data_IF_573209149660
#
_entry.id   IF_573209149660
#
_cell.length_a   1.000
_cell.length_b   1.000
_cell.length_c   1.000
_cell.angle_alpha   90.00
_cell.angle_beta   90.00
_cell.angle_gamma   90.00
#
_symmetry.space_group_name_H-M   'P 1'
#
loop_
_entity.id
_entity.type
_entity.pdbx_description
1 polymer ?
#
# COMPACT_ATOMS: atom_id res chain seq x y z
N UNK A 1 -32.96 -3.08 10.37
CA UNK A 1 -32.80 -1.75 9.65
C UNK A 1 -34.60 -0.84 9.79
N UNK A 2 -34.86 -1.12 8.83
CA UNK A 2 -36.63 -1.50 9.07
C UNK A 2 -37.29 -1.78 10.25
N UNK A 3 -38.01 -1.24 11.08
CA UNK A 3 -38.76 -1.19 12.74
C UNK A 3 -37.77 -0.49 13.58
N UNK A 4 -36.98 0.05 13.44
CA UNK A 4 -36.43 1.48 14.27
C UNK A 4 -37.16 2.34 14.40
N UNK A 5 -37.89 2.79 15.43
CA UNK A 5 -38.66 4.14 15.94
C UNK A 5 -37.90 4.92 15.30
N UNK A 6 -38.63 6.36 14.34
CA UNK A 6 -38.22 7.01 13.76
C UNK A 6 -37.29 8.35 14.29
N UNK A 7 -36.69 8.19 15.80
CA UNK A 7 -36.43 8.68 16.67
C UNK A 7 -34.94 8.36 16.52
N UNK A 8 -34.09 7.63 16.59
CA UNK A 8 -33.04 7.32 15.93
C UNK A 8 -32.04 8.00 14.82
N UNK A 9 -31.06 9.01 15.06
CA UNK A 9 -30.29 9.49 13.87
C UNK A 9 -29.00 8.63 13.95
N UNK A 10 -29.08 7.46 13.69
CA UNK A 10 -27.89 6.73 12.88
C UNK A 10 -27.38 6.36 11.77
N UNK A 11 -26.32 6.65 11.67
CA UNK A 11 -25.65 6.06 10.08
C UNK A 11 -24.76 4.91 10.85
N UNK A 12 -24.95 3.97 9.50
CA UNK A 12 -23.96 2.82 9.79
C UNK A 12 -23.44 2.72 8.29
N UNK A 13 -22.07 2.27 8.48
CA UNK A 13 -20.91 2.22 7.44
C UNK A 13 -20.85 0.42 7.55
N UNK A 14 -20.39 0.01 6.52
CA UNK A 14 -20.28 -1.55 6.20
C UNK A 14 -18.87 -1.35 5.43
N UNK A 15 -18.08 -1.93 5.71
CA UNK A 15 -16.53 -2.69 4.92
C UNK A 15 -16.90 -3.68 4.27
N UNK A 16 -16.34 -4.36 3.29
CA UNK A 16 -16.34 -5.73 2.95
C UNK A 16 -15.54 -5.94 1.68
N UNK A 17 -14.74 -7.29 1.81
CA UNK A 17 -13.91 -7.66 0.49
C UNK A 17 -14.71 -8.04 -0.69
N UNK A 18 -16.06 -8.59 -0.29
CA UNK A 18 -16.43 -9.61 -1.41
C UNK A 18 -18.14 -8.93 -0.72
N UNK A 19 -18.56 -7.90 -1.86
CA UNK A 19 -19.47 -7.35 -2.26
C UNK A 19 -20.98 -8.76 -2.49
N UNK A 20 -20.56 -9.49 -3.18
CA UNK A 20 -21.35 -10.45 -3.77
C UNK A 20 -21.64 -11.61 -2.67
N UNK A 21 -20.99 -11.28 -1.57
CA UNK A 21 -21.37 -12.26 0.08
C UNK A 21 -22.32 -11.78 0.52
N UNK A 22 -22.46 -10.74 0.15
CA UNK A 22 -24.19 -9.40 1.26
C UNK A 22 -24.71 -10.17 0.44
N UNK A 23 -26.13 -10.69 1.30
CA UNK A 23 -27.63 -10.74 1.29
C UNK A 23 -28.16 -9.35 0.20
N UNK A 24 -28.71 -9.60 -0.94
CA UNK A 24 -29.23 -8.65 -1.71
C UNK A 24 -29.78 -7.82 -1.19
N UNK A 25 -30.71 -8.50 -0.15
CA UNK A 25 -31.60 -7.69 0.63
C UNK A 25 -31.85 -6.84 1.58
N UNK A 26 -30.05 -6.63 1.83
CA UNK A 26 -29.48 -6.14 2.48
C UNK A 26 -29.21 -4.49 1.80
N UNK A 27 -28.79 -4.49 0.45
CA UNK A 27 -28.07 -3.47 -0.51
C UNK A 27 -29.11 -2.45 -0.79
N UNK A 28 -30.63 -2.95 -0.43
CA UNK A 28 -31.82 -2.32 -0.63
C UNK A 28 -31.86 -1.09 -0.23
N UNK A 29 -33.13 -0.25 -0.89
CA UNK A 29 -32.84 1.46 -0.27
C UNK A 29 -33.45 1.05 0.73
N UNK A 30 -33.02 1.89 1.65
CA UNK A 30 -33.68 2.01 3.38
C UNK A 30 -32.70 1.17 4.20
N UNK A 31 -31.86 0.50 3.90
CA UNK A 31 -30.68 -0.59 4.32
C UNK A 31 -28.99 0.03 4.22
N UNK A 32 -28.56 -0.95 3.40
CA UNK A 32 -27.00 -0.17 2.76
C UNK A 32 -28.05 0.30 1.31
N UNK A 33 -27.92 1.68 1.20
CA UNK A 33 -28.41 2.55 -0.29
C UNK A 33 -27.30 2.89 -1.15
N UNK A 34 -26.05 3.14 -0.09
CA UNK A 34 -24.98 3.29 -1.07
C UNK A 34 -24.20 2.35 -1.26
N UNK A 35 -23.43 2.16 -1.73
CA UNK A 35 -22.20 1.71 -2.21
C UNK A 35 -20.76 2.70 -2.49
N UNK A 36 -19.61 2.24 -2.12
CA UNK A 36 -18.83 2.99 -2.69
C UNK A 36 -17.49 1.93 -2.27
N UNK A 37 -16.92 2.50 -3.75
CA UNK A 37 -15.87 1.16 -4.61
C UNK A 37 -14.86 1.94 -3.82
N UNK A 38 -13.58 1.35 -3.09
CA UNK A 38 -12.47 2.03 -2.98
C UNK A 38 -11.53 0.90 -3.80
N UNK A 39 -10.85 1.63 -4.64
CA UNK A 39 -10.10 1.11 -6.04
C UNK A 39 -8.93 0.72 -5.09
N UNK A 40 -7.63 0.37 -6.32
CA UNK A 40 -6.04 0.51 -5.81
C UNK A 40 -5.96 2.19 -6.19
N UNK A 41 -4.99 3.05 -5.16
CA UNK A 41 -4.69 4.35 -5.61
C UNK A 41 -3.69 4.27 -6.69
N UNK A 42 -4.16 5.40 -7.50
CA UNK A 42 -3.10 5.95 -8.70
C UNK A 42 -2.08 6.40 -8.03
N UNK A 43 -0.84 6.74 -9.08
CA UNK A 43 0.20 7.05 -8.39
C UNK A 43 0.28 8.88 -8.10
N UNK A 44 -0.76 9.49 -8.08
CA UNK A 44 -1.01 10.81 -7.42
C UNK A 44 -1.63 10.47 -6.02
N UNK A 45 -2.35 9.40 -5.82
CA UNK A 45 -2.67 9.04 -4.70
C UNK A 45 -2.12 8.38 -3.50
N UNK A 46 -1.22 8.07 -4.29
CA UNK A 46 0.07 6.55 -3.62
C UNK A 46 1.03 7.97 -3.30
N UNK A 47 1.35 9.14 -3.50
CA UNK A 47 1.97 9.94 -3.14
C UNK A 47 1.16 10.92 -2.22
N UNK A 48 -0.40 11.29 -2.29
CA UNK A 48 -0.85 11.38 -1.18
C UNK A 48 -0.10 10.85 -0.05
N UNK A 49 -0.76 9.28 0.00
CA UNK A 49 -0.64 8.68 1.48
C UNK A 49 0.53 8.59 1.96
N UNK A 50 1.71 8.75 0.98
CA UNK A 50 3.19 8.62 1.20
C UNK A 50 3.34 9.90 1.97
N UNK A 51 3.08 11.32 1.70
CA UNK A 51 3.20 12.26 2.30
C UNK A 51 2.61 12.00 3.43
N UNK A 52 1.15 12.09 3.76
CA UNK A 52 0.92 11.44 4.92
C UNK A 52 1.49 10.78 6.03
N UNK A 53 2.28 9.35 5.42
CA UNK A 53 2.57 8.65 5.94
C UNK A 53 3.99 9.30 6.68
N UNK A 54 4.78 9.84 5.98
CA UNK A 54 5.89 10.65 6.62
C UNK A 54 5.66 12.15 7.04
N UNK A 55 4.63 12.59 7.33
CA UNK A 55 4.26 13.83 7.68
C UNK A 55 4.85 14.46 9.20
N UNK A 56 4.94 12.90 9.53
CA UNK A 56 5.58 12.88 10.58
C UNK A 56 7.37 12.76 11.25
N UNK A 57 7.63 12.26 9.99
CA UNK A 57 9.26 12.13 9.80
C UNK A 57 10.17 13.21 9.48
N UNK A 58 11.00 13.00 10.52
CA UNK A 58 12.54 14.46 9.62
C UNK A 58 12.64 13.72 8.70
N UNK A 59 12.26 14.16 7.30
CA UNK A 59 13.59 13.82 6.11
C UNK A 59 14.19 14.78 5.59
N UNK A 60 15.54 14.32 5.19
CA UNK A 60 16.51 14.80 4.19
C UNK A 60 15.91 16.27 3.38
N UNK A 61 16.04 16.85 2.81
CA UNK A 61 16.26 17.57 1.84
C UNK A 61 16.17 17.19 0.33
N UNK A 62 17.30 16.59 0.55
CA UNK A 62 16.90 15.46 -1.26
C UNK A 62 15.98 14.56 -1.19
N UNK A 63 15.07 13.90 0.01
CA UNK A 63 14.64 13.68 -0.71
C UNK A 63 13.28 13.29 -1.22
N UNK A 64 13.05 12.57 -2.28
CA UNK A 64 12.02 12.73 -3.60
C UNK A 64 11.07 11.54 -3.14
N UNK A 65 9.89 12.01 -2.85
CA UNK A 65 8.64 11.09 -2.27
C UNK A 65 8.16 10.81 -3.91
N UNK A 66 8.08 11.20 -5.11
CA UNK A 66 7.66 10.95 -6.43
C UNK A 66 8.55 10.08 -6.98
N UNK A 67 9.96 9.62 -6.80
CA UNK A 67 10.48 8.78 -6.98
C UNK A 67 10.35 7.66 -6.69
N UNK A 68 9.78 7.07 -5.05
CA UNK A 68 9.28 6.18 -4.49
C UNK A 68 8.09 5.80 -4.93
N UNK A 69 7.14 6.59 -5.31
CA UNK A 69 5.99 6.27 -5.89
C UNK A 69 6.01 5.79 -7.22
N UNK A 70 7.08 6.03 -8.40
CA UNK A 70 7.09 6.06 -9.47
C UNK A 70 7.70 4.51 -9.27
N UNK A 71 8.03 4.01 -8.22
CA UNK A 71 8.89 2.61 -8.22
C UNK A 71 7.64 1.64 -7.04
N UNK A 72 6.97 2.42 -6.96
CA UNK A 72 6.05 1.43 -5.86
C UNK A 72 4.51 1.25 -6.83
N UNK A 73 4.77 0.61 -7.90
CA UNK A 73 3.52 0.20 -8.23
C UNK A 73 2.42 -1.02 -7.75
N UNK A 74 1.15 -0.82 -7.86
CA UNK A 74 0.34 -1.22 -7.33
C UNK A 74 0.14 -1.39 -5.56
N UNK A 75 0.84 -0.86 -5.17
CA UNK A 75 1.29 -0.64 -3.82
C UNK A 75 -0.12 0.06 -3.67
N UNK A 76 -0.90 -0.23 -2.49
CA UNK A 76 -2.10 -0.24 -1.63
C UNK A 76 -1.75 0.71 -0.38
N UNK A 77 -2.15 1.26 0.18
CA UNK A 77 -2.31 2.07 1.13
C UNK A 77 -1.63 1.36 2.86
N UNK A 78 -1.57 0.09 2.64
CA UNK A 78 -1.61 -1.01 3.41
C UNK A 78 -0.25 -1.17 3.53
N UNK A 79 0.53 -1.08 1.73
CA UNK A 79 2.12 -1.78 2.04
C UNK A 79 2.84 -0.32 2.28
N UNK A 80 2.57 1.26 1.64
CA UNK A 80 3.15 2.57 1.89
C UNK A 80 3.19 2.56 3.08
N UNK A 81 2.43 2.06 4.16
CA UNK A 81 2.55 2.31 5.60
C UNK A 81 3.64 1.38 5.90
N UNK A 82 3.92 0.34 5.98
CA UNK A 82 5.24 -0.06 6.66
C UNK A 82 6.26 -0.09 5.85
N UNK A 83 6.23 0.62 4.48
CA UNK A 83 7.17 1.04 3.40
C UNK A 83 8.04 1.96 4.19
N UNK A 84 7.05 3.26 4.90
CA UNK A 84 7.53 4.33 5.33
C UNK A 84 8.40 3.83 6.67
N UNK A 85 7.43 3.17 7.43
CA UNK A 85 7.79 2.72 8.92
C UNK A 85 9.66 1.86 8.41
N UNK A 86 9.68 0.98 7.45
CA UNK A 86 11.31 -0.03 7.53
C UNK A 86 12.23 1.51 6.57
N UNK A 87 11.95 2.10 6.31
CA UNK A 87 12.87 3.46 6.12
C UNK A 87 13.02 4.24 7.17
N UNK A 88 12.24 4.47 8.10
CA UNK A 88 12.40 5.09 9.78
C UNK A 88 13.08 4.16 10.42
N UNK A 89 13.07 2.90 10.11
CA UNK A 89 14.05 1.51 11.38
C UNK A 89 14.82 1.40 10.49
N UNK A 90 15.11 1.64 9.28
CA UNK A 90 16.80 1.95 8.37
C UNK A 90 17.56 2.66 9.12
N UNK A 91 16.82 3.87 9.46
CA UNK A 91 17.34 5.16 9.67
C UNK A 91 17.77 4.97 11.41
N UNK A 92 17.35 4.64 12.37
CA UNK A 92 17.23 4.46 12.97
C UNK A 92 18.53 3.72 13.79
N UNK A 93 18.62 2.60 13.31
CA UNK A 93 19.30 1.15 13.04
C UNK A 93 20.90 2.19 12.55
N UNK A 94 20.66 2.78 11.75
CA UNK A 94 22.35 3.11 11.50
C UNK A 94 23.26 4.34 12.58
N UNK A 95 21.88 4.53 13.30
CA UNK A 95 21.98 5.49 14.40
C UNK A 95 22.06 5.06 15.86
N UNK A 96 22.08 4.07 16.22
CA UNK A 96 22.08 3.09 16.96
C UNK A 96 23.57 2.89 17.62
N UNK A 97 24.35 2.95 16.68
CA UNK A 97 25.77 2.33 17.63
C UNK A 97 26.36 3.69 17.91
N UNK A 98 25.45 4.71 18.05
CA UNK A 98 26.14 6.58 18.36
C UNK A 98 25.11 6.58 19.23
N UNK A 99 24.41 5.97 20.24
CA UNK A 99 23.46 6.12 20.91
C UNK A 99 23.42 5.10 21.94
N UNK A 100 24.35 5.95 22.90
CA UNK A 100 23.99 4.94 24.56
C UNK A 100 22.83 4.72 24.77
N UNK A 101 22.46 3.53 24.84
CA UNK A 101 21.28 2.67 25.35
C UNK A 101 21.30 2.54 26.95
N UNK A 102 22.45 2.98 27.94
CA UNK A 102 22.11 2.94 29.08
C UNK A 102 21.90 4.52 29.47
N UNK A 103 21.88 5.54 28.89
CA UNK A 103 22.25 6.50 29.62
C UNK A 103 20.27 7.28 29.06
N UNK A 104 19.68 7.97 29.90
CA UNK A 104 18.22 8.12 29.96
C UNK A 104 18.00 9.20 29.18
N UNK A 105 18.92 10.01 28.58
CA UNK A 105 18.92 11.35 27.64
C UNK A 105 19.61 11.09 26.31
N UNK A 106 19.16 11.31 25.19
CA UNK A 106 19.46 11.61 23.91
C UNK A 106 20.12 12.84 23.20
N UNK A 107 21.62 12.97 23.03
CA UNK A 107 21.97 14.40 22.86
C UNK A 107 21.71 14.51 21.60
N UNK A 108 21.39 15.98 21.75
CA UNK A 108 20.51 17.08 20.85
C UNK A 108 21.29 16.67 19.26
N UNK A 109 22.42 16.76 19.30
CA UNK A 109 23.35 16.52 18.33
C UNK A 109 22.68 15.66 17.33
N UNK A 110 22.70 14.06 18.06
CA UNK A 110 22.50 12.62 17.55
C UNK A 110 21.06 13.00 17.44
N UNK A 111 20.42 13.66 17.85
CA UNK A 111 18.88 13.41 17.53
C UNK A 111 18.34 14.56 16.27
N UNK A 112 19.16 15.96 15.93
CA UNK A 112 19.50 16.42 14.85
C UNK A 112 19.76 16.05 13.76
N UNK A 113 20.97 15.15 13.83
CA UNK A 113 21.29 14.19 13.12
C UNK A 113 20.41 12.90 12.18
N UNK A 114 19.29 12.41 12.82
CA UNK A 114 18.33 11.51 12.93
C UNK A 114 17.48 12.32 11.66
N UNK A 115 17.49 11.98 10.20
CA UNK A 115 16.55 12.48 8.99
C UNK A 115 16.94 11.34 8.54
N UNK A 116 15.68 10.74 7.74
CA UNK A 116 15.22 10.04 6.84
C UNK A 116 15.38 10.23 5.23
N UNK A 117 16.48 9.73 4.50
CA UNK A 117 17.20 9.70 3.44
C UNK A 117 16.90 8.73 2.44
N UNK A 118 16.79 9.47 0.64
CA UNK A 118 16.01 8.48 -0.31
C UNK A 118 17.17 7.01 -0.20
N UNK A 119 18.04 6.83 0.51
CA UNK A 119 18.65 5.93 0.85
C UNK A 119 18.13 4.50 1.37
N UNK A 120 17.24 4.99 2.37
CA UNK A 120 16.40 4.53 3.44
C UNK A 120 15.20 3.69 2.97
N UNK A 121 14.71 4.62 1.76
CA UNK A 121 13.80 4.43 1.24
C UNK A 121 13.85 3.32 -0.38
N UNK A 122 15.03 3.23 -0.74
CA UNK A 122 15.48 2.29 -1.35
C UNK A 122 15.69 1.05 -0.65
N UNK A 123 16.64 0.78 0.45
CA UNK A 123 16.88 -0.36 1.05
C UNK A 123 14.93 -0.76 1.59
N UNK A 124 14.35 0.15 2.16
CA UNK A 124 13.06 -0.21 2.03
C UNK A 124 11.85 -1.14 1.36
N UNK A 125 12.31 -0.39 -0.10
CA UNK A 125 12.29 -0.80 -1.15
C UNK A 125 12.32 -2.53 -1.52
N UNK A 126 13.45 -2.59 -1.73
CA UNK A 126 13.82 -4.14 -1.57
C UNK A 126 13.91 -5.31 -0.55
N UNK A 127 13.12 -4.79 0.67
CA UNK A 127 12.71 -5.48 1.94
C UNK A 127 10.95 -5.72 2.00
N UNK A 128 10.75 -4.69 0.95
CA UNK A 128 9.03 -4.60 0.96
C UNK A 128 8.40 -5.69 0.33
N UNK A 129 7.15 -6.55 0.79
CA UNK A 129 6.41 -7.20 0.34
C UNK A 129 4.65 -6.60 -0.13
N UNK A 130 4.95 -6.81 -1.33
CA UNK A 130 3.25 -6.19 -2.03
C UNK A 130 2.29 -7.17 -1.57
N UNK A 131 1.22 -6.56 -0.90
CA UNK A 131 0.12 -7.13 -0.75
C UNK A 131 -0.94 -7.60 -2.16
N UNK A 132 -0.80 -6.68 -2.96
CA UNK A 132 -1.49 -6.63 -4.28
C UNK A 132 -0.88 -8.42 -4.79
N UNK A 133 0.40 -8.68 -4.97
CA UNK A 133 1.05 -9.89 -4.94
C UNK A 133 0.55 -11.17 -4.12
N UNK A 134 -0.20 -10.97 -2.83
CA UNK A 134 -0.22 -12.16 -2.16
C UNK A 134 -1.30 -12.50 -1.98
N UNK A 135 -2.17 -12.43 -2.75
CA UNK A 135 -3.83 -13.05 -3.52
C UNK A 135 -3.62 -13.75 -4.91
N UNK A 136 -2.72 -13.53 -5.37
CA UNK A 136 -1.80 -13.77 -6.86
C UNK A 136 -0.66 -14.27 -6.65
N UNK A 137 -0.81 -15.76 -6.18
CA UNK A 137 0.59 -16.73 -6.52
C UNK A 137 0.70 -16.35 -8.18
N UNK A 138 1.59 -15.45 -8.69
CA UNK A 138 2.04 -15.64 -10.05
C UNK A 138 2.63 -17.30 -10.27
N UNK A 139 2.05 -18.42 -10.64
CA UNK A 139 2.31 -19.40 -10.92
C UNK A 139 3.23 -19.23 -12.01
N UNK A 140 4.79 -18.82 -11.87
CA UNK A 140 5.46 -19.16 -13.23
C UNK A 140 4.69 -20.19 -13.71
N UNK A 141 4.10 -20.45 -14.68
CA UNK A 141 3.96 -21.77 -15.71
C UNK A 141 5.00 -22.29 -15.87
N UNK A 142 5.44 -23.28 -15.86
CA UNK A 142 6.47 -24.67 -16.06
C UNK A 142 6.39 -24.53 -18.09
N UNK A 143 5.46 -23.53 -18.79
CA UNK A 143 5.16 -24.25 -19.90
C UNK A 143 5.39 -22.85 -20.81
N UNK A 144 6.23 -22.85 -21.73
CA UNK A 144 6.39 -21.62 -22.81
C UNK A 144 5.56 -21.50 -23.58
N UNK A 145 5.63 -20.56 -24.47
CA UNK A 145 4.70 -20.14 -25.59
C UNK A 145 4.81 -21.15 -26.76
N UNK A 146 6.38 -22.14 -26.60
CA UNK A 146 6.37 -23.15 -27.71
C UNK A 146 5.57 -24.68 -27.67
N UNK A 147 5.30 -24.71 -26.05
CA UNK A 147 4.43 -25.87 -25.62
C UNK A 147 3.06 -26.34 -25.58
N UNK A 148 2.50 -24.76 -26.11
CA UNK A 148 0.93 -24.63 -25.88
C UNK A 148 0.87 -25.18 -27.36
N UNK A 149 0.19 -26.39 -28.05
CA UNK A 149 -0.42 -27.18 -28.96
C UNK A 149 -1.62 -26.31 -29.66
N UNK A 150 -1.87 -26.55 -31.09
CA UNK A 150 -3.23 -26.22 -31.75
C UNK A 150 -3.99 -25.01 -31.78
N UNK A 151 -3.01 -24.10 -31.26
CA UNK A 151 -4.34 -22.61 -31.09
C UNK A 151 -3.38 -21.71 -31.75
N UNK A 152 -2.62 -21.58 -33.25
CA UNK A 152 -1.45 -21.08 -33.81
C UNK A 152 -2.55 -19.57 -34.04
N UNK A 153 -3.96 -19.36 -34.32
CA UNK A 153 -4.85 -18.11 -34.91
C UNK A 153 -4.79 -17.29 -33.47
N UNK A 154 -5.08 -18.08 -32.16
CA UNK A 154 -4.86 -17.18 -30.85
C UNK A 154 -3.78 -16.50 -30.78
N UNK A 155 -2.85 -17.51 -31.18
CA UNK A 155 -1.26 -16.93 -30.84
C UNK A 155 -1.09 -15.82 -32.01
N UNK A 156 -1.55 -15.96 -32.88
CA UNK A 156 -1.07 -14.61 -33.56
C UNK A 156 -2.23 -13.24 -33.22
N UNK A 157 -3.18 -13.50 -32.93
CA UNK A 157 -3.84 -12.18 -32.43
C UNK A 157 -3.45 -11.41 -31.54
N UNK A 158 -3.01 -12.12 -30.41
CA UNK A 158 -2.41 -12.16 -28.99
C UNK A 158 -0.85 -11.10 -29.14
N UNK A 159 -0.55 -11.49 -30.23
CA UNK A 159 1.31 -10.92 -30.73
C UNK A 159 0.91 -9.72 -31.46
N UNK A 160 -0.39 -9.91 -32.39
CA UNK A 160 -0.97 -8.45 -32.97
C UNK A 160 -1.43 -7.02 -32.03
N UNK A 161 -2.04 -7.31 -30.72
CA UNK A 161 -2.59 -7.05 -30.07
C UNK A 161 -1.78 -6.55 -29.14
N UNK A 162 -0.55 -6.55 -28.92
CA UNK A 162 0.64 -6.60 -27.76
C UNK A 162 1.37 -5.10 -28.39
#
# INVERSE_FOLDING_TARGET
MDGMKSRAHVIVFGATNRPNSIDAALRRFGRFDREIEIGVPDEVGRLKVLCIQTKNMRLSDDVNLKWVVKDTHRYVGADLAPLSTEAALQCIKEKMDLIDLEDESIDVEILNSIAVTNQHFTTALGTSNHSALRETVVELPNVTYVDIGGVGNVKRELKETA
#
